data_IF_940343150124
#
_entry.id   IF_940343150124
#
_cell.length_a   1.000
_cell.length_b   1.000
_cell.length_c   1.000
_cell.angle_alpha   90.00
_cell.angle_beta   90.00
_cell.angle_gamma   90.00
#
_symmetry.space_group_name_H-M   'P 1'
#
loop_
_entity.id
_entity.type
_entity.pdbx_description
1 polymer ?
#
# COMPACT_ATOMS: atom_id res chain seq x y z
N UNK A 1 13.21 -8.45 3.91
CA UNK A 1 13.67 -6.97 4.59
C UNK A 1 15.10 -7.01 3.61
N UNK A 2 15.54 -5.41 2.92
CA UNK A 2 16.34 -4.70 2.38
C UNK A 2 16.26 -4.69 1.11
N UNK A 3 15.48 -5.49 0.14
CA UNK A 3 15.34 -5.15 -1.27
C UNK A 3 14.64 -4.25 -1.49
N UNK A 4 15.54 -2.81 -1.72
CA UNK A 4 14.83 -1.31 -2.05
C UNK A 4 14.42 -1.75 -3.43
N UNK A 5 14.54 -2.08 -3.98
CA UNK A 5 13.86 -2.44 -5.73
C UNK A 5 12.78 -2.56 -5.65
N UNK A 6 12.49 -3.97 -4.82
CA UNK A 6 11.37 -4.80 -4.57
C UNK A 6 10.06 -3.60 -3.80
N UNK A 7 11.04 -2.56 -2.94
CA UNK A 7 10.00 -1.68 -1.87
C UNK A 7 9.25 -0.53 -3.53
N UNK A 8 10.47 0.24 -4.37
CA UNK A 8 9.82 0.94 -5.57
C UNK A 8 9.41 0.01 -6.12
N UNK A 9 9.41 -0.85 -6.97
CA UNK A 9 8.26 -1.54 -7.93
C UNK A 9 7.27 -1.91 -7.02
N UNK A 10 7.08 -2.05 -5.89
CA UNK A 10 5.89 -1.92 -5.33
C UNK A 10 5.29 -0.56 -4.79
N UNK A 11 5.99 0.52 -4.54
CA UNK A 11 5.38 1.75 -4.13
C UNK A 11 5.02 2.39 -5.98
N UNK A 12 5.68 1.72 -6.69
CA UNK A 12 5.32 2.16 -8.11
C UNK A 12 3.82 1.83 -8.58
N UNK A 13 3.85 0.27 -8.00
CA UNK A 13 2.28 -0.40 -8.88
C UNK A 13 1.27 0.54 -7.77
N UNK A 14 1.57 0.46 -6.26
CA UNK A 14 0.35 1.15 -6.19
C UNK A 14 0.27 2.44 -6.41
N UNK A 15 1.34 3.47 -6.86
CA UNK A 15 0.20 4.65 -7.73
C UNK A 15 0.11 4.91 -8.93
N UNK A 16 0.20 3.54 -9.72
CA UNK A 16 -0.06 3.11 -11.04
C UNK A 16 -1.40 2.62 -10.89
N UNK A 17 -2.04 1.65 -9.69
CA UNK A 17 -3.20 1.13 -9.66
C UNK A 17 -4.15 2.23 -8.92
N UNK A 18 -3.46 3.46 -7.95
CA UNK A 18 -4.56 4.62 -7.68
C UNK A 18 -4.79 5.30 -8.86
N UNK A 19 -3.92 5.56 -9.78
CA UNK A 19 -4.39 6.00 -11.36
C UNK A 19 -5.02 5.95 -11.85
N UNK A 20 -5.37 4.52 -12.47
CA UNK A 20 -6.16 3.68 -13.06
C UNK A 20 -8.02 3.92 -11.99
N UNK A 21 -7.59 4.19 -11.12
CA UNK A 21 -9.02 4.24 -10.12
C UNK A 21 -9.30 6.03 -10.53
N UNK A 22 -8.52 6.69 -10.73
CA UNK A 22 -9.07 8.32 -10.81
C UNK A 22 -8.56 8.74 -9.89
N UNK A 23 -7.68 8.50 -9.37
CA UNK A 23 -6.88 9.04 -7.91
C UNK A 23 -5.57 9.24 -7.94
N UNK A 24 -5.52 10.92 -7.58
CA UNK A 24 -4.17 11.47 -7.62
C UNK A 24 -3.20 10.49 -6.85
N UNK A 25 -2.37 9.83 -7.46
CA UNK A 25 -1.44 9.54 -6.38
C UNK A 25 0.85 10.02 -6.97
N UNK A 26 1.17 10.36 -5.77
CA UNK A 26 2.48 10.37 -6.14
C UNK A 26 3.34 9.35 -5.71
N UNK A 27 4.26 9.35 -6.58
CA UNK A 27 5.94 8.65 -5.56
C UNK A 27 6.48 8.98 -5.12
N UNK A 28 6.85 9.20 -3.68
CA UNK A 28 8.05 9.79 -2.99
C UNK A 28 8.94 9.34 -2.63
N UNK A 29 10.06 9.70 -2.56
CA UNK A 29 11.21 9.07 -1.72
C UNK A 29 11.86 9.48 -0.54
N UNK A 30 11.95 9.41 0.98
CA UNK A 30 12.15 9.89 1.96
C UNK A 30 13.69 10.24 1.86
N UNK A 31 14.15 10.56 3.36
CA UNK A 31 15.50 11.37 3.28
C UNK A 31 16.66 10.04 3.52
N UNK A 32 16.14 9.15 3.96
CA UNK A 32 16.65 7.59 3.59
C UNK A 32 16.75 7.01 2.60
N UNK A 33 16.25 7.23 1.56
CA UNK A 33 15.41 6.31 0.43
C UNK A 33 14.61 5.86 0.01
N UNK A 34 13.75 5.40 1.42
CA UNK A 34 12.58 4.58 0.85
C UNK A 34 11.77 5.31 0.07
N UNK A 35 11.28 4.09 -0.84
CA UNK A 35 10.18 4.22 -1.31
C UNK A 35 8.46 4.83 -0.82
N UNK A 36 7.35 5.54 -0.79
CA UNK A 36 6.30 5.17 -0.24
C UNK A 36 5.45 6.19 -1.55
N UNK A 37 4.13 6.13 -1.12
CA UNK A 37 3.34 6.38 -2.02
C UNK A 37 2.44 7.22 -1.07
N UNK A 38 1.92 8.25 -2.24
CA UNK A 38 0.64 9.03 -1.40
C UNK A 38 -0.20 9.53 -2.48
N UNK A 39 -1.45 9.06 -2.04
CA UNK A 39 -2.63 9.13 -3.08
C UNK A 39 -3.76 10.02 -2.19
N UNK A 40 -4.17 10.80 -2.78
CA UNK A 40 -5.35 11.81 -2.35
C UNK A 40 -6.59 11.31 -3.29
N UNK A 41 -7.73 11.91 -2.77
CA UNK A 41 -9.33 12.03 -3.95
C UNK A 41 -9.24 13.23 -4.75
N UNK A 42 -9.57 13.50 -5.98
CA UNK A 42 -9.38 14.52 -5.99
C UNK A 42 -10.41 15.98 -5.61
N UNK A 43 -11.77 14.80 -5.60
CA UNK A 43 -12.33 15.88 -5.05
C UNK A 43 -12.44 15.99 -3.12
N UNK A 44 -11.38 16.04 -2.54
CA UNK A 44 -11.10 16.02 -1.09
C UNK A 44 -11.22 17.12 -0.50
N UNK A 45 -11.83 17.33 0.61
CA UNK A 45 -12.20 18.37 1.08
C UNK A 45 -12.53 18.77 2.38
N UNK A 46 -11.99 19.61 3.33
CA UNK A 46 -12.32 19.84 4.65
C UNK A 46 -11.22 19.19 5.32
N UNK A 47 -11.53 18.03 6.28
CA UNK A 47 -10.77 17.83 7.61
C UNK A 47 -9.87 16.54 6.62
N UNK A 48 -8.56 16.64 7.05
CA UNK A 48 -7.94 15.40 6.35
C UNK A 48 -7.91 14.47 7.54
N UNK A 49 -8.09 13.25 6.60
CA UNK A 49 -8.54 11.54 7.33
C UNK A 49 -7.26 10.99 6.69
N UNK A 50 -6.09 9.96 7.34
CA UNK A 50 -5.28 9.88 6.56
C UNK A 50 -5.30 8.44 6.74
N UNK A 51 -5.24 7.34 6.01
CA UNK A 51 -5.29 6.27 6.08
C UNK A 51 -3.77 5.70 5.69
N UNK A 52 -3.11 5.57 6.75
CA UNK A 52 -1.88 4.63 6.86
C UNK A 52 -1.63 3.14 6.66
N UNK A 53 -0.82 3.12 5.87
CA UNK A 53 -0.60 1.22 5.08
C UNK A 53 0.84 1.09 4.56
N UNK A 54 1.30 0.07 4.88
CA UNK A 54 2.51 -0.25 4.25
C UNK A 54 3.17 -1.45 3.46
N UNK A 55 3.54 -0.86 2.24
CA UNK A 55 3.95 -2.14 1.38
C UNK A 55 5.40 -3.24 1.34
N UNK A 56 6.11 -2.69 2.45
CA UNK A 56 6.96 -3.60 2.76
C UNK A 56 6.08 -4.50 3.32
N UNK A 57 7.27 -5.80 3.77
CA UNK A 57 6.77 -7.16 4.67
C UNK A 57 7.80 -8.22 4.87
N UNK A 58 7.93 -8.54 6.56
CA UNK A 58 8.52 -9.35 6.55
C UNK A 58 9.35 -10.75 6.03
N UNK A 59 10.54 -11.14 5.45
CA UNK A 59 10.84 -12.75 5.10
C UNK A 59 9.58 -13.64 5.32
N UNK A 60 9.25 -14.63 4.48
CA UNK A 60 8.55 -15.17 5.03
C UNK A 60 8.60 -16.06 5.62
N UNK A 61 9.98 -16.52 5.95
CA UNK A 61 10.96 -17.16 7.40
C UNK A 61 10.15 -18.84 6.50
N UNK A 62 10.43 -19.72 7.28
CA UNK A 62 10.18 -21.35 7.24
C UNK A 62 9.09 -21.98 7.70
N UNK A 63 8.16 -22.88 7.32
CA UNK A 63 7.20 -23.34 7.22
C UNK A 63 5.79 -23.19 6.30
N UNK A 64 6.11 -23.01 5.33
CA UNK A 64 5.20 -22.98 4.65
C UNK A 64 5.04 -23.87 3.65
N UNK A 65 3.40 -24.31 3.30
CA UNK A 65 3.19 -25.28 2.52
C UNK A 65 3.53 -25.43 0.85
N UNK A 66 3.48 -23.98 0.79
CA UNK A 66 3.65 -23.35 -0.39
C UNK A 66 4.53 -21.88 -0.65
N UNK A 67 4.91 -21.53 -2.11
CA UNK A 67 5.38 -20.37 -2.33
C UNK A 67 4.69 -19.39 -1.40
N UNK A 68 5.34 -18.58 -0.84
CA UNK A 68 4.76 -17.51 -0.03
C UNK A 68 4.67 -16.27 -1.02
N UNK A 69 4.84 -16.44 -2.17
CA UNK A 69 4.92 -15.29 -2.86
C UNK A 69 3.94 -15.31 -4.19
N UNK A 70 3.37 -16.25 -4.56
CA UNK A 70 2.51 -17.13 -5.40
C UNK A 70 1.32 -17.16 -4.69
N UNK A 71 0.88 -15.52 -4.25
CA UNK A 71 -0.73 -15.62 -3.68
C UNK A 71 -1.70 -16.32 -4.92
N UNK A 72 -2.67 -17.02 -3.63
CA UNK A 72 -4.16 -18.08 -3.76
C UNK A 72 -5.44 -17.97 -3.27
N UNK A 73 -6.36 -18.39 -3.61
CA UNK A 73 -7.40 -18.55 -2.65
C UNK A 73 -7.67 -19.72 -2.54
N UNK A 74 -8.09 -19.76 -1.68
CA UNK A 74 -8.70 -21.15 -0.69
C UNK A 74 -9.96 -21.04 0.32
N UNK A 75 -11.08 -21.68 0.18
CA UNK A 75 -12.00 -21.76 1.30
C UNK A 75 -11.92 -19.83 1.73
N UNK A 76 -12.50 -19.14 0.73
CA UNK A 76 -12.59 -17.47 0.65
C UNK A 76 -11.46 -16.70 1.29
N UNK A 77 -10.84 -17.30 1.48
CA UNK A 77 -9.27 -16.23 2.34
C UNK A 77 -8.41 -16.35 0.96
N UNK A 78 -7.45 -15.44 1.10
CA UNK A 78 -6.44 -15.00 0.13
C UNK A 78 -5.08 -15.54 1.26
N UNK A 79 -4.07 -16.28 0.32
CA UNK A 79 -2.78 -17.27 1.45
C UNK A 79 -1.84 -16.44 0.41
N UNK A 80 -0.98 -16.00 1.33
CA UNK A 80 0.34 -15.19 1.01
C UNK A 80 1.30 -14.27 1.51
N UNK A 81 2.57 -14.18 1.36
CA UNK A 81 2.93 -12.96 2.20
C UNK A 81 2.50 -11.60 1.72
N UNK A 82 2.52 -10.56 3.06
CA UNK A 82 1.82 -9.42 2.53
C UNK A 82 0.27 -9.16 2.78
N UNK A 83 -0.33 -10.68 2.45
CA UNK A 83 -2.13 -10.82 2.16
C UNK A 83 -2.88 -9.86 3.06
N UNK A 84 -2.48 -10.26 4.35
CA UNK A 84 -3.34 -9.91 6.06
C UNK A 84 -2.52 -8.59 6.04
N UNK A 85 -1.43 -8.31 6.19
CA UNK A 85 -0.14 -7.68 6.73
C UNK A 85 0.75 -6.65 5.39
N UNK A 86 0.59 -5.90 4.97
CA UNK A 86 -0.72 -5.12 4.86
C UNK A 86 -1.07 -4.57 3.74
N UNK A 87 -1.10 -5.94 2.79
CA UNK A 87 -1.54 -4.71 1.22
C UNK A 87 -2.63 -5.36 1.12
N UNK A 88 -3.49 -6.01 1.94
CA UNK A 88 -4.92 -6.43 2.01
C UNK A 88 -5.49 -5.10 2.12
N UNK A 89 -5.23 -3.94 3.75
CA UNK A 89 -5.22 -2.54 3.55
C UNK A 89 -5.20 -1.51 2.81
N UNK A 90 -3.99 -1.42 2.19
CA UNK A 90 -3.43 -0.48 0.36
C UNK A 90 -4.62 -0.70 -0.13
N UNK A 91 -5.29 -1.98 -0.71
CA UNK A 91 -6.31 -2.36 -1.87
C UNK A 91 -7.37 -1.90 -1.24
N UNK A 92 -7.57 -1.86 0.13
CA UNK A 92 -8.93 -1.86 0.59
C UNK A 92 -9.10 -0.39 0.60
N UNK A 93 -8.20 0.50 1.19
CA UNK A 93 -7.87 1.83 0.97
C UNK A 93 -8.19 2.56 -0.31
N UNK A 94 -7.56 2.14 -1.59
CA UNK A 94 -7.59 2.65 -2.30
C UNK A 94 -9.30 2.77 -3.41
N UNK A 95 -9.84 1.36 -2.66
CA UNK A 95 -11.21 1.08 -3.03
C UNK A 95 -12.17 1.94 -2.19
N UNK A 96 -11.90 2.02 -1.31
CA UNK A 96 -12.96 3.13 -0.75
C UNK A 96 -12.62 4.80 -0.96
N UNK A 97 -11.59 5.00 -0.96
CA UNK A 97 -11.51 6.28 -1.75
C UNK A 97 -12.05 6.15 -2.97
N UNK A 98 -12.18 5.39 -4.04
CA UNK A 98 -12.40 5.36 -5.43
C UNK A 98 -14.07 5.54 -5.39
N UNK A 99 -14.19 4.81 -4.15
CA UNK A 99 -15.91 4.72 -4.49
C UNK A 99 -16.53 5.80 -3.83
N UNK A 100 -16.02 6.97 -3.72
CA UNK A 100 -16.99 8.00 -2.86
C UNK A 100 -16.73 9.23 -4.15
N UNK A 101 -17.92 9.46 -4.63
CA UNK A 101 -17.61 10.73 -5.61
C UNK A 101 -17.46 12.22 -5.25
N UNK A 102 -18.09 12.28 -3.69
CA UNK A 102 -18.18 13.62 -3.18
C UNK A 102 -17.81 13.62 -1.61
N UNK A 103 -16.54 13.31 -1.20
CA UNK A 103 -16.29 13.46 -0.16
C UNK A 103 -16.75 14.47 0.65
N UNK A 104 -16.92 14.37 1.83
CA UNK A 104 -17.13 15.35 3.09
C UNK A 104 -15.38 15.44 4.09
N UNK A 105 -14.68 14.73 3.63
CA UNK A 105 -13.53 14.69 4.72
C UNK A 105 -12.43 15.01 3.66
N UNK A 106 -11.29 15.01 3.60
CA UNK A 106 -10.08 14.98 2.50
C UNK A 106 -9.15 13.66 2.78
N UNK A 107 -9.81 12.49 2.33
CA UNK A 107 -9.06 11.74 2.51
C UNK A 107 -7.86 11.07 1.52
N UNK A 108 -6.66 10.79 2.61
CA UNK A 108 -5.41 10.75 1.84
C UNK A 108 -5.28 9.53 2.17
N UNK A 109 -4.33 8.46 1.85
CA UNK A 109 -3.84 6.89 1.82
C UNK A 109 -1.99 7.29 1.53
N UNK A 110 -1.30 7.10 2.67
CA UNK A 110 0.11 7.14 3.02
C UNK A 110 0.94 5.48 2.72
N UNK A 111 1.05 5.24 2.03
CA UNK A 111 1.71 3.78 1.84
C UNK A 111 3.16 4.07 2.26
N UNK A 112 3.72 3.25 3.02
CA UNK A 112 5.27 3.69 3.76
C UNK A 112 6.11 2.04 3.47
N UNK A 113 7.12 2.66 3.16
CA UNK A 113 8.01 1.28 2.33
C UNK A 113 8.79 0.76 4.01
N UNK A 114 8.94 0.78 5.02
CA UNK A 114 9.72 0.52 5.85
C UNK A 114 9.00 0.33 7.19
N UNK A 115 7.89 0.04 7.34
CA UNK A 115 7.09 0.04 8.63
C UNK A 115 7.74 -1.61 9.49
N UNK A 116 8.13 -2.39 8.71
CA UNK A 116 8.72 -3.88 9.39
C UNK A 116 10.08 -3.18 9.63
N UNK A 117 11.10 -2.50 9.35
CA UNK A 117 12.02 -2.81 9.31
C UNK A 117 12.24 -1.43 10.24
N UNK A 118 11.54 0.10 10.28
CA UNK A 118 12.06 1.12 10.92
C UNK A 118 13.10 1.92 10.54
N UNK A 119 13.52 1.62 9.12
CA UNK A 119 14.27 2.82 8.42
C UNK A 119 14.18 4.01 7.95
N UNK A 120 12.25 4.28 7.84
CA UNK A 120 12.10 5.37 7.48
C UNK A 120 12.50 6.86 8.17
N UNK A 121 12.53 7.73 7.53
CA UNK A 121 12.67 9.51 8.37
C UNK A 121 11.50 9.99 7.92
#
# INVERSE_FOLDING_TARGET
PGNIEAKREAARLIVSAAEEKGLNAEYVEDSAGIPNAIIKHPNGRGRRVVFLVHHDVVPAGDGWDFDPYKPFVKDGKLFGRGSADDKSSIVAALGALASVDDPVVDPVVVSVGAEETGESE
#
